data_IF_518008750377
#
_entry.id   IF_518008750377
#
_cell.length_a   1.000
_cell.length_b   1.000
_cell.length_c   1.000
_cell.angle_alpha   90.00
_cell.angle_beta   90.00
_cell.angle_gamma   90.00
#
_symmetry.space_group_name_H-M   'P 1'
#
loop_
_entity.id
_entity.type
_entity.pdbx_description
1 polymer ?
#
# COMPACT_ATOMS: atom_id res chain seq x y z
N UNK A 1 18.05 -11.70 15.66
CA UNK A 1 18.53 -11.60 15.44
C UNK A 1 17.30 -10.94 15.44
N UNK A 2 17.67 -11.32 15.60
CA UNK A 2 16.35 -10.63 15.63
C UNK A 2 15.23 -10.84 14.60
N UNK A 3 14.04 -10.46 15.19
CA UNK A 3 13.18 -11.01 14.99
C UNK A 3 13.06 -10.07 13.32
N UNK A 4 11.66 -10.52 12.67
CA UNK A 4 11.47 -9.89 12.00
C UNK A 4 10.50 -8.61 11.77
N UNK A 5 10.33 -8.04 13.03
CA UNK A 5 10.21 -6.45 12.74
C UNK A 5 11.18 -5.78 12.81
N UNK A 6 12.16 -5.68 13.14
CA UNK A 6 13.34 -4.95 13.00
C UNK A 6 14.11 -4.73 11.18
N UNK A 7 14.78 -3.33 11.44
CA UNK A 7 14.86 -3.62 9.96
C UNK A 7 16.42 -3.28 9.86
N UNK A 8 16.76 -4.30 9.45
CA UNK A 8 18.37 -4.69 9.41
C UNK A 8 18.75 -4.14 7.84
N UNK A 9 20.26 -3.77 8.21
CA UNK A 9 20.63 -3.48 7.05
C UNK A 9 20.14 -4.07 5.37
N UNK A 10 19.64 -5.23 5.53
CA UNK A 10 19.52 -5.51 4.06
C UNK A 10 17.54 -5.23 3.94
N UNK A 11 16.67 -5.11 4.96
CA UNK A 11 15.09 -4.41 5.22
C UNK A 11 15.34 -3.31 4.48
N UNK A 12 16.18 -2.43 4.91
CA UNK A 12 16.07 -1.06 4.98
C UNK A 12 16.80 -0.86 3.59
N UNK A 13 17.50 -1.61 2.99
CA UNK A 13 18.19 -1.38 1.76
C UNK A 13 16.87 -1.89 0.60
N UNK A 14 16.37 -2.79 0.91
CA UNK A 14 14.93 -3.23 0.17
C UNK A 14 13.69 -2.03 -0.56
N UNK A 15 13.79 -1.61 1.54
CA UNK A 15 12.54 -0.06 1.50
C UNK A 15 13.11 0.84 0.21
N UNK A 16 14.46 1.18 0.55
CA UNK A 16 14.88 2.54 -0.41
C UNK A 16 14.55 2.28 -2.05
N UNK A 17 15.25 0.93 -2.01
CA UNK A 17 15.09 0.59 -3.37
C UNK A 17 13.37 0.59 -4.09
N UNK A 18 13.04 -0.10 -3.60
CA UNK A 18 11.65 0.03 -3.73
C UNK A 18 10.38 1.46 -3.83
N UNK A 19 11.15 2.44 -2.70
CA UNK A 19 10.81 3.61 -2.72
C UNK A 19 11.29 4.34 -3.97
N UNK A 20 12.48 4.31 -4.12
CA UNK A 20 13.21 4.88 -5.66
C UNK A 20 12.25 4.89 -6.93
N UNK A 21 11.93 2.92 -7.06
CA UNK A 21 11.25 2.10 -7.96
C UNK A 21 9.62 2.82 -7.91
N UNK A 22 9.05 3.09 -7.05
CA UNK A 22 7.88 3.98 -6.94
C UNK A 22 7.88 5.23 -7.68
N UNK A 23 8.89 5.69 -7.14
CA UNK A 23 8.70 7.38 -7.53
C UNK A 23 9.27 7.69 -8.99
N UNK A 24 10.03 6.33 -9.51
CA UNK A 24 10.42 6.19 -11.05
C UNK A 24 9.17 5.53 -11.57
N UNK A 25 8.46 4.81 -11.04
CA UNK A 25 7.07 3.70 -11.70
C UNK A 25 7.86 2.94 -12.43
N UNK A 26 9.12 2.33 -12.32
CA UNK A 26 9.85 1.63 -12.74
C UNK A 26 9.28 -0.08 -12.24
N UNK A 27 8.53 -0.54 -13.03
CA UNK A 27 7.94 -1.65 -13.12
C UNK A 27 8.84 -3.04 -12.60
N UNK A 28 9.57 -3.18 -13.77
CA UNK A 28 10.62 -4.00 -13.88
C UNK A 28 11.48 -3.85 -12.78
N UNK A 29 12.58 -2.85 -12.40
CA UNK A 29 12.97 -3.13 -11.54
C UNK A 29 12.67 -3.42 -10.27
N UNK A 30 11.47 -2.90 -10.19
CA UNK A 30 11.02 -3.55 -8.79
C UNK A 30 10.51 -4.94 -8.61
N UNK A 31 9.69 -5.23 -9.64
CA UNK A 31 9.66 -6.31 -9.35
C UNK A 31 11.30 -7.82 -9.28
N UNK A 32 12.02 -6.66 -10.05
CA UNK A 32 13.23 -7.77 -9.59
C UNK A 32 13.79 -7.41 -8.51
N UNK A 33 13.67 -6.33 -7.38
CA UNK A 33 13.90 -6.14 -6.54
C UNK A 33 13.04 -7.12 -5.35
N UNK A 34 11.86 -7.18 -5.80
CA UNK A 34 10.87 -7.49 -4.94
C UNK A 34 11.51 -9.58 -5.44
N UNK A 35 11.51 -10.09 -6.27
CA UNK A 35 12.27 -11.33 -6.59
C UNK A 35 13.20 -11.29 -5.13
N UNK A 36 14.46 -10.42 -5.62
CA UNK A 36 15.51 -10.60 -4.59
C UNK A 36 15.07 -10.73 -2.89
N UNK A 37 13.88 -10.13 -2.70
CA UNK A 37 13.60 -10.27 -1.36
C UNK A 37 12.76 -11.68 -0.84
N UNK A 38 12.53 -11.94 -2.07
CA UNK A 38 11.85 -13.48 -1.94
C UNK A 38 13.09 -14.29 -1.40
N UNK A 39 13.54 -14.33 -1.74
CA UNK A 39 15.20 -15.30 -2.17
C UNK A 39 15.54 -15.13 -0.76
N UNK A 40 15.94 -13.38 -0.21
CA UNK A 40 16.83 -13.39 0.73
C UNK A 40 16.26 -13.30 2.00
N UNK A 41 14.61 -13.27 1.85
CA UNK A 41 14.17 -12.73 2.98
C UNK A 41 12.73 -13.31 2.67
N UNK A 42 12.37 -14.93 2.71
CA UNK A 42 11.25 -15.09 2.37
C UNK A 42 9.66 -14.78 2.88
N UNK A 43 9.85 -14.59 4.35
CA UNK A 43 8.61 -13.84 5.05
C UNK A 43 8.50 -12.49 5.19
N UNK A 44 9.75 -11.54 4.02
CA UNK A 44 9.61 -10.35 5.00
C UNK A 44 8.24 -9.53 4.31
N UNK A 45 7.96 -9.77 3.17
CA UNK A 45 6.64 -9.06 2.96
C UNK A 45 5.34 -9.29 3.72
N UNK A 46 5.30 -10.73 4.38
CA UNK A 46 4.31 -10.58 4.99
C UNK A 46 4.60 -10.39 6.67
N UNK A 47 5.31 -10.45 7.23
CA UNK A 47 6.30 -10.32 8.54
C UNK A 47 6.31 -8.70 9.05
N UNK A 48 7.09 -8.15 7.56
CA UNK A 48 7.82 -6.81 8.09
C UNK A 48 6.85 -6.00 7.50
N UNK A 49 6.02 -4.98 8.43
CA UNK A 49 5.24 -4.20 7.73
C UNK A 49 5.96 -2.86 6.75
N UNK A 50 7.11 -2.64 7.01
CA UNK A 50 7.95 -1.64 6.37
C UNK A 50 7.94 -2.00 4.88
N UNK A 51 8.60 -3.74 4.66
CA UNK A 51 8.72 -3.91 3.42
C UNK A 51 7.31 -4.16 2.75
N UNK A 52 6.48 -4.96 3.42
CA UNK A 52 5.06 -5.10 2.72
C UNK A 52 4.60 -3.68 2.15
N UNK A 53 4.62 -2.96 2.92
CA UNK A 53 4.14 -1.76 2.17
C UNK A 53 4.83 -0.76 1.35
N UNK A 54 6.08 -1.05 1.47
CA UNK A 54 7.09 -0.32 0.47
C UNK A 54 6.44 -1.25 -1.04
N UNK A 55 6.25 -2.54 -0.66
CA UNK A 55 6.06 -3.20 -1.87
C UNK A 55 4.78 -3.14 -2.72
N UNK A 56 3.70 -2.94 -2.05
CA UNK A 56 1.84 -2.23 -2.10
C UNK A 56 2.66 -0.82 -2.78
N UNK A 57 3.28 0.13 -2.51
CA UNK A 57 3.38 1.76 -2.71
C UNK A 57 3.83 1.43 -4.27
N UNK A 58 4.84 0.66 -4.52
CA UNK A 58 5.15 -0.03 -5.78
C UNK A 58 4.87 -0.63 -7.13
N UNK A 59 3.80 -1.69 -6.50
CA UNK A 59 3.06 -2.35 -7.44
C UNK A 59 1.45 -1.07 -7.50
N UNK A 60 1.44 -0.74 -6.37
CA UNK A 60 0.10 0.93 -6.58
C UNK A 60 0.55 1.51 -7.61
N UNK A 61 1.68 2.20 -7.70
CA UNK A 61 1.88 3.48 -8.38
C UNK A 61 1.99 2.89 -9.69
N UNK A 62 2.58 1.50 -10.30
CA UNK A 62 2.86 0.82 -11.41
C UNK A 62 1.66 0.47 -11.88
N UNK A 63 0.07 0.57 -11.41
CA UNK A 63 -0.81 0.43 -11.83
C UNK A 63 -1.45 -1.15 -11.85
N UNK A 64 -0.12 -2.10 -11.27
CA UNK A 64 -0.42 -3.20 -11.24
C UNK A 64 -1.62 -3.89 -9.80
N UNK A 65 -2.32 -3.31 -10.00
CA UNK A 65 -3.89 -3.37 -8.54
C UNK A 65 -3.82 -5.32 -7.92
N UNK A 66 -3.95 -5.92 -8.82
CA UNK A 66 -4.18 -7.42 -8.35
C UNK A 66 -3.03 -7.90 -7.71
N UNK A 67 -1.81 -7.93 -8.32
CA UNK A 67 -0.53 -8.13 -7.37
C UNK A 67 -0.41 -7.29 -5.38
N UNK A 68 -0.99 -5.91 -6.11
CA UNK A 68 -1.05 -4.69 -4.94
C UNK A 68 -1.94 -5.81 -3.93
N UNK A 69 -3.25 -5.86 -4.11
CA UNK A 69 -3.74 -6.21 -3.31
C UNK A 69 -3.93 -7.86 -2.80
N UNK A 70 -3.31 -8.83 -3.67
CA UNK A 70 -2.74 -9.83 -3.01
C UNK A 70 -1.80 -9.85 -1.82
N UNK A 71 -0.84 -8.55 -2.32
CA UNK A 71 0.64 -8.48 -1.79
C UNK A 71 -0.28 -7.77 0.14
N UNK A 72 -1.48 -7.35 -0.30
CA UNK A 72 -1.84 -6.51 0.80
C UNK A 72 -2.50 -7.39 2.03
N UNK A 73 -3.37 -8.10 1.26
CA UNK A 73 -4.45 -9.41 1.94
C UNK A 73 -3.45 -10.43 2.49
N UNK A 74 -2.21 -10.64 1.95
CA UNK A 74 -0.93 -11.57 2.55
C UNK A 74 -0.35 -11.49 3.90
N UNK A 75 -0.54 -9.79 4.05
CA UNK A 75 0.18 -9.16 5.22
C UNK A 75 -0.63 -9.57 6.28
N UNK A 76 0.08 -10.07 7.30
CA UNK A 76 -0.59 -10.42 8.49
C UNK A 76 -0.30 -9.32 9.42
N UNK A 77 0.40 -8.59 9.49
CA UNK A 77 0.69 -6.76 10.12
C UNK A 77 0.29 -5.86 9.11
N UNK A 78 -0.84 -5.21 9.46
CA UNK A 78 -0.90 -3.86 8.32
C UNK A 78 -1.04 -2.81 9.33
N UNK A 79 -0.61 -1.69 9.00
CA UNK A 79 -0.34 -0.35 9.77
C UNK A 79 -1.48 0.50 8.54
N UNK A 80 -1.39 1.79 9.43
CA UNK A 80 -2.14 2.78 8.40
C UNK A 80 -2.01 3.18 7.73
N UNK A 81 -0.33 3.24 7.48
CA UNK A 81 0.48 3.48 5.80
C UNK A 81 -0.14 1.94 4.86
N UNK A 82 0.22 1.01 5.19
CA UNK A 82 -0.06 -0.05 4.77
C UNK A 82 -1.94 0.49 3.73
N UNK A 83 -2.75 0.02 4.79
CA UNK A 83 -4.67 0.81 4.04
C UNK A 83 -4.64 1.98 3.14
N UNK A 84 -3.72 2.82 3.56
CA UNK A 84 -3.15 3.85 2.74
C UNK A 84 -2.69 4.10 1.39
N UNK A 85 -1.76 3.24 1.48
CA UNK A 85 -1.39 2.49 0.05
C UNK A 85 -2.15 2.25 -1.05
N UNK A 86 -2.88 0.88 -0.63
CA UNK A 86 -3.58 0.72 -1.36
C UNK A 86 -4.92 1.03 -1.51
N UNK A 87 -5.33 2.01 -0.29
CA UNK A 87 -6.63 3.02 -0.91
C UNK A 87 -6.50 3.88 -2.16
N UNK A 88 -5.07 4.76 -1.84
CA UNK A 88 -4.53 5.25 -2.75
C UNK A 88 -4.27 4.69 -4.36
N UNK A 89 -3.35 3.83 -4.11
CA UNK A 89 -3.56 2.83 -5.44
C UNK A 89 -4.50 2.69 -6.25
N UNK A 90 -5.74 2.35 -5.82
CA UNK A 90 -6.98 2.46 -6.26
C UNK A 90 -8.13 3.39 -6.64
N UNK A 91 -7.25 4.85 -5.94
CA UNK A 91 -7.89 6.11 -5.65
C UNK A 91 -7.16 7.07 -7.07
N UNK A 92 -6.31 6.69 -7.44
CA UNK A 92 -5.39 7.42 -8.20
C UNK A 92 -5.49 6.59 -9.92
N UNK A 93 -6.15 5.29 -10.25
CA UNK A 93 -6.13 4.88 -11.15
C UNK A 93 -7.60 4.56 -11.04
N UNK A 94 -8.66 5.59 -10.97
CA UNK A 94 -9.74 5.57 -10.79
C UNK A 94 -10.79 4.23 -10.43
N UNK A 95 -10.42 4.11 -9.26
CA UNK A 95 -11.52 3.08 -9.30
C UNK A 95 -11.70 2.89 -7.51
N UNK A 96 -12.42 3.48 -7.87
CA UNK A 96 -13.03 4.75 -6.61
C UNK A 96 -14.06 3.89 -5.40
N UNK A 97 -14.83 2.62 -6.28
CA UNK A 97 -15.78 1.77 -5.13
C UNK A 97 -14.68 0.97 -4.46
N UNK A 98 -13.71 0.70 -5.14
CA UNK A 98 -12.57 -0.10 -4.63
C UNK A 98 -11.70 0.13 -2.95
N UNK A 99 -11.46 1.71 -3.56
CA UNK A 99 -11.09 2.46 -2.77
C UNK A 99 -11.85 2.59 -1.21
N UNK A 100 -12.80 3.03 -1.50
CA UNK A 100 -13.98 3.26 -0.32
C UNK A 100 -14.49 1.84 0.52
N UNK A 101 -14.71 0.63 -0.67
CA UNK A 101 -14.30 -0.65 -0.13
C UNK A 101 -13.53 -1.07 1.00
N UNK A 102 -12.33 -0.49 0.94
CA UNK A 102 -11.30 -0.85 1.53
C UNK A 102 -10.85 0.66 2.98
N UNK A 103 -11.63 1.51 2.56
CA UNK A 103 -11.65 2.28 3.93
C UNK A 103 -12.88 1.79 4.69
N UNK A 104 -13.57 1.35 4.29
CA UNK A 104 -14.93 1.05 5.10
C UNK A 104 -14.31 -0.12 6.09
N UNK A 105 -13.26 -1.07 5.24
CA UNK A 105 -12.91 -1.96 6.11
C UNK A 105 -12.29 -1.72 7.17
N UNK A 106 -11.09 -0.37 6.53
CA UNK A 106 -10.34 -0.52 7.63
C UNK A 106 -10.74 0.48 9.09
N UNK A 107 -12.53 1.17 8.51
CA UNK A 107 -12.80 1.63 9.70
C UNK A 107 -13.55 0.62 10.87
N UNK A 108 -14.00 -0.13 10.27
CA UNK A 108 -14.86 -1.25 10.96
C UNK A 108 -13.59 -2.19 11.67
N UNK A 109 -12.70 -1.81 11.27
CA UNK A 109 -11.71 -2.74 12.19
C UNK A 109 -10.93 -2.13 13.14
N UNK A 110 -11.16 -0.87 13.37
CA UNK A 110 -10.95 -0.22 14.12
C UNK A 110 -9.36 0.73 14.14
N UNK A 111 -9.18 0.44 12.50
CA UNK A 111 -8.02 1.27 12.35
C UNK A 111 -8.23 2.82 11.96
N UNK A 112 -8.21 3.61 12.74
CA UNK A 112 -8.11 4.92 12.84
C UNK A 112 -7.45 5.71 11.28
N UNK A 113 -8.35 6.40 10.11
CA UNK A 113 -7.67 6.75 9.55
C UNK A 113 -6.71 8.31 9.47
N UNK A 114 -5.63 8.73 9.23
CA UNK A 114 -5.24 9.98 8.95
C UNK A 114 -6.00 10.79 7.94
N UNK A 115 -4.98 12.25 8.17
CA UNK A 115 -4.88 12.90 6.90
C UNK A 115 -4.78 11.92 5.72
N UNK A 116 -4.03 11.59 5.47
CA UNK A 116 -3.36 10.91 4.22
C UNK A 116 -4.33 9.96 3.80
N UNK A 117 -5.18 9.59 4.34
CA UNK A 117 -6.06 8.68 3.99
C UNK A 117 -7.12 9.17 3.61
N UNK A 118 -7.80 10.04 4.18
CA UNK A 118 -8.82 10.55 3.82
C UNK A 118 -8.69 11.78 2.32
N UNK A 119 -7.17 12.39 2.05
CA UNK A 119 -7.07 13.00 0.87
C UNK A 119 -7.26 11.56 0.07
N UNK A 120 -6.62 10.94 0.20
CA UNK A 120 -7.30 9.18 -0.71
C UNK A 120 -8.41 9.42 -1.23
N UNK A 121 -9.04 9.14 -0.10
CA UNK A 121 -10.75 9.07 -0.42
C UNK A 121 -11.19 10.24 -1.47
N UNK A 122 -10.87 11.38 -0.54
CA UNK A 122 -10.94 12.78 -1.75
C UNK A 122 -10.93 12.45 -3.11
N UNK A 123 -9.39 12.48 -2.82
CA UNK A 123 -9.40 11.54 -4.71
C UNK A 123 -10.00 10.74 -5.11
N UNK A 124 -10.46 9.26 -4.44
CA UNK A 124 -10.97 9.00 -5.54
C UNK A 124 -12.50 9.20 -5.75
N UNK A 125 -13.26 9.92 -4.95
CA UNK A 125 -14.23 10.40 -5.24
C UNK A 125 -13.93 11.81 -6.08
N UNK A 126 -13.27 12.21 -6.36
CA UNK A 126 -13.02 13.57 -7.45
C UNK A 126 -12.86 12.93 -8.79
N UNK A 127 -12.05 12.05 -8.62
CA UNK A 127 -11.96 11.17 -10.13
C UNK A 127 -12.91 10.42 -10.74
N UNK A 128 -13.77 10.28 -10.02
CA UNK A 128 -15.04 9.61 -10.56
C UNK A 128 -16.69 10.15 -10.18
N UNK A 129 -16.43 11.55 -9.75
CA UNK A 129 -17.63 12.41 -9.48
C UNK A 129 -18.33 12.26 -8.25
N UNK A 130 -17.68 11.63 -7.58
CA UNK A 130 -18.64 11.27 -5.98
C UNK A 130 -17.93 12.25 -4.73
N UNK A 131 -17.96 13.11 -5.15
CA UNK A 131 -17.78 14.37 -4.35
C UNK A 131 -18.71 14.37 -3.17
N UNK A 132 -20.32 14.21 -3.58
CA UNK A 132 -21.31 14.55 -2.17
C UNK A 132 -20.95 13.10 -0.82
N UNK A 133 -20.42 12.10 -1.63
CA UNK A 133 -20.04 10.58 -0.70
C UNK A 133 -18.59 10.90 -0.06
N UNK A 134 -17.68 12.18 -0.93
CA UNK A 134 -16.21 11.95 -0.33
C UNK A 134 -16.87 12.80 0.92
N UNK A 135 -17.63 14.03 0.77
CA UNK A 135 -17.78 14.97 1.88
C UNK A 135 -18.66 14.08 3.19
N UNK A 136 -19.33 13.12 3.01
CA UNK A 136 -20.15 12.52 3.68
C UNK A 136 -19.07 11.83 5.08
N UNK A 137 -17.96 11.06 4.49
CA UNK A 137 -16.97 10.50 5.46
C UNK A 137 -16.14 11.37 6.24
N UNK A 138 -16.27 12.99 6.07
CA UNK A 138 -15.69 14.09 6.95
C UNK A 138 -16.45 14.08 8.13
N UNK A 139 -18.40 13.93 7.98
CA UNK A 139 -19.34 14.42 8.98
C UNK A 139 -19.30 12.96 9.58
#
# INVERSE_FOLDING_TARGET
EEDGCRLDGNCLTFVVALEACSRLTDLDKGKQIHAKIIRALPDAADENVAVGTALIDMYSRSGKLCYMLRLFDSMEVKNVASWTCAIMGFAVHGFAYQALELFQRMVSLGIHPNEVTFTAILTACSHCGLVDEGLEYFT
#
